data_IF_815820662634
#
_entry.id   IF_815820662634
#
_cell.length_a   1.000
_cell.length_b   1.000
_cell.length_c   1.000
_cell.angle_alpha   90.00
_cell.angle_beta   90.00
_cell.angle_gamma   90.00
#
_symmetry.space_group_name_H-M   'P 1'
#
loop_
_entity.id
_entity.type
_entity.pdbx_description
1 polymer ?
#
# COMPACT_ATOMS: atom_id res chain seq x y z
N UNK A 1 7.77 -6.94 -4.91
CA UNK A 1 6.59 -6.25 -5.15
C UNK A 1 6.07 -6.38 -4.56
N UNK A 2 4.85 -5.38 -4.17
CA UNK A 2 3.79 -5.51 -3.73
C UNK A 2 2.69 -4.29 -3.55
N UNK A 3 0.91 -4.35 -3.29
CA UNK A 3 -0.09 -3.90 -3.28
C UNK A 3 -0.57 -3.74 -1.89
N UNK A 4 -1.36 -2.54 -1.46
CA UNK A 4 -2.09 -2.77 -0.96
C UNK A 4 -3.79 -3.09 -0.54
N UNK A 5 -3.57 -4.05 -1.07
CA UNK A 5 -5.05 -4.63 -1.75
C UNK A 5 -5.15 -5.91 -0.36
N UNK A 6 -6.80 -6.06 0.05
CA UNK A 6 -7.06 -7.03 1.35
C UNK A 6 -8.61 -7.62 0.74
N UNK A 7 -8.09 -8.83 0.70
CA UNK A 7 -8.99 -9.83 0.32
C UNK A 7 -9.88 -10.26 1.17
N UNK A 8 -10.06 -9.25 1.94
CA UNK A 8 -11.18 -9.48 3.53
C UNK A 8 -12.68 -8.65 3.00
N UNK A 9 -13.44 -9.67 3.75
CA UNK A 9 -15.03 -8.69 3.76
C UNK A 9 -14.90 -7.45 4.87
N UNK A 10 -15.89 -6.37 4.66
CA UNK A 10 -15.72 -5.10 5.52
C UNK A 10 -14.28 -4.55 5.71
N UNK A 11 -13.54 -4.32 5.08
CA UNK A 11 -12.18 -3.83 5.31
C UNK A 11 -12.44 -2.25 5.33
N UNK A 12 -12.37 -1.27 6.35
CA UNK A 12 -12.63 -0.04 6.36
C UNK A 12 -11.37 0.96 5.95
N UNK A 13 -11.04 2.16 5.66
CA UNK A 13 -10.31 3.03 5.43
C UNK A 13 -9.02 2.59 6.18
N UNK A 14 -9.49 2.23 7.73
CA UNK A 14 -7.94 2.47 8.77
C UNK A 14 -7.39 1.60 8.54
N UNK A 15 -8.09 -0.25 7.82
CA UNK A 15 -7.30 -1.39 7.68
C UNK A 15 -6.25 -1.27 6.77
N UNK A 16 -6.59 -0.72 5.24
CA UNK A 16 -5.73 -0.15 4.40
C UNK A 16 -4.13 0.60 4.89
N UNK A 17 -4.53 1.47 5.80
CA UNK A 17 -3.37 2.11 6.22
C UNK A 17 -2.58 1.44 7.31
N UNK A 18 -3.18 0.68 8.13
CA UNK A 18 -2.14 0.11 8.96
C UNK A 18 -1.67 -0.59 8.25
N UNK A 19 -2.36 -1.79 6.93
CA UNK A 19 -1.84 -2.61 6.18
C UNK A 19 -0.44 -2.12 5.46
N UNK A 20 -0.96 -0.87 4.67
CA UNK A 20 0.29 -0.40 3.77
C UNK A 20 1.38 0.03 5.18
N UNK A 21 1.18 0.43 6.08
CA UNK A 21 2.50 0.39 7.09
C UNK A 21 3.26 -0.38 7.45
N UNK A 22 2.13 -1.42 7.70
CA UNK A 22 2.93 -2.92 8.20
C UNK A 22 3.65 -3.54 6.82
N UNK A 23 3.35 -3.30 6.03
CA UNK A 23 4.12 -3.44 4.72
C UNK A 23 5.17 -2.71 4.21
N UNK A 24 5.10 -1.26 4.82
CA UNK A 24 6.46 -0.51 4.63
C UNK A 24 7.62 -0.99 5.78
N UNK A 25 6.88 -1.39 6.73
CA UNK A 25 8.07 -1.50 8.08
C UNK A 25 8.86 -2.84 7.64
N UNK A 26 7.95 -3.47 7.15
CA UNK A 26 8.59 -4.84 6.50
C UNK A 26 10.01 -4.71 5.47
N UNK A 27 9.26 -4.22 4.03
CA UNK A 27 9.54 -3.89 2.76
C UNK A 27 10.94 -2.94 3.19
N UNK A 28 10.71 -2.08 3.95
CA UNK A 28 11.58 -1.00 3.99
C UNK A 28 12.87 -1.50 4.77
N UNK A 29 12.94 -2.89 5.69
CA UNK A 29 13.69 -3.21 6.13
C UNK A 29 14.90 -4.39 4.56
N UNK A 30 14.53 -4.42 3.74
CA UNK A 30 14.71 -5.53 2.55
C UNK A 30 16.21 -4.55 1.80
N UNK A 31 17.12 -5.36 1.51
CA UNK A 31 18.30 -5.16 1.35
C UNK A 31 18.20 -4.68 -0.26
N UNK A 32 17.50 -5.26 -0.69
CA UNK A 32 17.31 -4.79 -2.32
C UNK A 32 16.50 -3.69 -2.58
N UNK A 33 15.89 -3.40 -1.78
CA UNK A 33 14.90 -2.14 -1.98
C UNK A 33 13.38 -3.43 -2.21
N UNK A 34 12.41 -2.41 -2.51
CA UNK A 34 11.13 -2.80 -2.62
C UNK A 34 10.36 -1.90 -3.66
N UNK A 35 9.03 -2.46 -4.24
CA UNK A 35 8.07 -2.08 -5.22
C UNK A 35 6.84 -2.18 -5.00
N UNK A 36 6.04 -0.74 -5.48
CA UNK A 36 4.55 -1.04 -5.08
C UNK A 36 4.16 -1.32 -6.47
N UNK A 37 3.08 -2.32 -6.42
CA UNK A 37 2.67 -2.65 -8.15
C UNK A 37 1.36 -2.39 -8.03
N UNK A 38 0.83 -0.58 -8.37
CA UNK A 38 1.43 -0.49 -9.86
C UNK A 38 1.76 1.28 -9.29
N UNK A 39 2.17 2.36 -10.25
CA UNK A 39 2.24 3.83 -9.77
C UNK A 39 1.24 4.16 -10.17
N UNK A 40 -0.17 3.78 -11.49
CA UNK A 40 -1.56 4.44 -11.38
C UNK A 40 -1.89 2.87 -11.85
N UNK A 41 -3.48 3.17 -11.42
CA UNK A 41 -4.38 2.14 -11.58
C UNK A 41 -5.93 2.62 -11.41
N UNK A 42 -7.12 1.93 -11.93
CA UNK A 42 -8.29 2.63 -11.81
C UNK A 42 -9.04 1.86 -10.41
N UNK A 43 -8.23 1.31 -10.16
CA UNK A 43 -8.54 0.98 -8.51
C UNK A 43 -7.70 1.36 -7.33
N UNK A 44 -8.28 2.30 -6.27
CA UNK A 44 -7.47 2.83 -5.23
C UNK A 44 -5.90 2.15 -4.82
N UNK A 45 -6.26 1.26 -4.35
CA UNK A 45 -5.61 0.32 -3.59
C UNK A 45 -4.34 -0.17 -4.68
N UNK A 46 -4.86 0.04 -5.70
CA UNK A 46 -3.60 -0.77 -6.58
C UNK A 46 -2.69 0.73 -7.46
N UNK A 47 -2.90 1.78 -6.87
CA UNK A 47 -2.61 3.14 -7.59
C UNK A 47 -1.86 3.56 -6.12
N UNK A 48 -0.37 3.20 -6.35
CA UNK A 48 0.67 4.02 -5.30
C UNK A 48 0.38 5.46 -5.04
N UNK A 49 0.44 6.27 -6.51
CA UNK A 49 -0.13 7.77 -6.42
C UNK A 49 -1.30 8.12 -5.69
N UNK A 50 -2.50 7.84 -5.81
CA UNK A 50 -3.56 7.79 -5.48
C UNK A 50 -3.21 7.68 -3.87
N UNK A 51 -2.47 6.53 -3.37
CA UNK A 51 -1.85 5.96 -2.02
C UNK A 51 -1.05 7.16 -1.20
N UNK A 52 -0.35 7.46 -1.91
CA UNK A 52 0.22 8.69 -1.23
C UNK A 52 -0.89 9.88 -1.60
N UNK A 53 -1.10 10.23 -2.39
CA UNK A 53 -1.88 11.61 -2.59
C UNK A 53 -3.08 11.57 -1.32
N UNK A 54 -3.71 10.23 -1.18
CA UNK A 54 -4.98 10.40 -0.29
C UNK A 54 -4.39 9.53 1.50
N UNK A 55 -3.02 9.65 1.48
CA UNK A 55 -2.63 9.72 3.08
C UNK A 55 -2.70 8.38 3.52
N UNK A 56 -2.17 7.07 2.23
CA UNK A 56 -2.51 5.81 3.04
C UNK A 56 -1.12 4.97 3.32
N UNK A 57 -0.63 5.92 2.30
CA UNK A 57 0.90 5.29 2.17
C UNK A 57 1.83 6.66 2.60
N UNK A 58 2.63 7.31 3.70
CA UNK A 58 4.43 7.63 3.83
C UNK A 58 5.31 7.60 3.25
N UNK A 59 6.09 7.81 2.40
CA UNK A 59 7.10 7.15 1.80
C UNK A 59 8.42 8.47 2.41
#
# INVERSE_FOLDING_TARGET
EWVAELNVTNAGPEDYKRFARAQLEVYGRASFGWAYWTLKNVNPHWSLRWMIENGYITI
#
